data_IF_715842803175
#
_entry.id   IF_715842803175
#
_cell.length_a   1.000
_cell.length_b   1.000
_cell.length_c   1.000
_cell.angle_alpha   90.00
_cell.angle_beta   90.00
_cell.angle_gamma   90.00
#
_symmetry.space_group_name_H-M   'P 1'
#
loop_
_entity.id
_entity.type
_entity.pdbx_description
1 polymer ?
#
# COMPACT_ATOMS: atom_id res chain seq x y z
N UNK A 1 -10.05 2.30 0.41
CA UNK A 1 -10.00 3.62 0.99
C UNK A 1 -9.28 4.65 -0.26
N UNK A 2 -10.07 5.77 -0.14
CA UNK A 2 -8.82 6.73 -1.14
C UNK A 2 -8.02 7.12 -1.19
N UNK A 3 -6.95 6.92 -1.86
CA UNK A 3 -5.53 7.22 -1.91
C UNK A 3 -5.61 8.84 -1.31
N UNK A 4 -6.40 10.05 -1.59
CA UNK A 4 -5.60 10.97 -1.10
C UNK A 4 -6.12 11.32 0.41
N UNK A 5 -6.98 10.25 0.93
CA UNK A 5 -7.37 10.31 2.41
C UNK A 5 -6.18 9.72 3.17
N UNK A 6 -5.47 8.61 2.18
CA UNK A 6 -4.35 7.79 3.40
C UNK A 6 -3.16 8.43 3.14
N UNK A 7 -2.94 9.79 1.86
CA UNK A 7 -2.48 11.13 1.51
C UNK A 7 -1.85 11.26 2.99
N UNK A 8 -3.32 12.49 3.22
CA UNK A 8 -3.28 13.14 4.26
C UNK A 8 -3.41 12.53 5.85
N UNK A 9 -3.37 11.46 5.82
CA UNK A 9 -3.33 10.65 7.23
C UNK A 9 -1.82 10.30 7.85
N UNK A 10 -0.73 9.58 6.83
CA UNK A 10 0.52 9.51 7.12
C UNK A 10 1.54 10.09 6.23
N UNK A 11 0.89 11.28 5.50
CA UNK A 11 2.30 11.77 5.07
C UNK A 11 2.59 11.18 3.68
N UNK A 12 1.55 10.41 3.10
CA UNK A 12 2.08 10.07 1.72
C UNK A 12 2.26 10.77 0.52
N UNK A 13 3.20 10.46 -0.49
CA UNK A 13 3.23 11.24 -1.35
C UNK A 13 1.93 10.77 -2.56
N UNK A 14 1.48 11.22 -3.54
CA UNK A 14 0.27 10.94 -4.22
C UNK A 14 0.82 9.44 -5.09
N UNK A 15 1.79 8.86 -5.00
CA UNK A 15 2.33 7.65 -5.45
C UNK A 15 2.15 6.51 -4.67
N UNK A 16 3.03 7.27 -3.15
CA UNK A 16 2.90 6.11 -1.96
C UNK A 16 1.15 5.85 -1.69
N UNK A 17 0.68 6.63 -1.78
CA UNK A 17 -0.79 6.82 -1.27
C UNK A 17 -1.98 6.30 -2.06
N UNK A 18 -1.26 6.12 -3.75
CA UNK A 18 -2.01 4.42 -4.51
C UNK A 18 -1.61 3.64 -4.54
N UNK A 19 -0.62 3.15 -4.38
CA UNK A 19 -0.02 1.69 -3.55
C UNK A 19 -0.57 1.19 -2.18
N UNK A 20 -0.67 2.05 -1.30
CA UNK A 20 -1.42 2.18 -0.23
C UNK A 20 -2.90 1.86 -0.12
N UNK A 21 -3.48 2.67 -1.06
CA UNK A 21 -4.82 2.14 -1.49
C UNK A 21 -5.28 0.41 -2.30
N UNK A 22 -3.84 0.32 -2.96
CA UNK A 22 -4.02 -1.16 -3.63
C UNK A 22 -3.27 -2.33 -2.47
N UNK A 23 -2.85 -1.45 -1.82
CA UNK A 23 -2.52 -2.90 -0.54
C UNK A 23 -3.59 -3.22 0.24
N UNK A 24 -4.40 -1.76 0.61
CA UNK A 24 -5.25 -2.31 1.31
C UNK A 24 -6.82 -3.05 0.33
N UNK A 25 -6.86 -3.00 -1.09
CA UNK A 25 -7.48 -4.31 -1.74
C UNK A 25 -6.67 -5.62 -1.88
N UNK A 26 -5.84 -5.50 -1.28
CA UNK A 26 -5.44 -7.06 -1.39
C UNK A 26 -4.56 -7.34 -2.25
N UNK A 27 -3.92 -6.54 -2.97
CA UNK A 27 -2.99 -6.57 -4.11
C UNK A 27 -1.92 -7.02 -3.99
N UNK A 28 -1.13 -8.08 -4.54
CA UNK A 28 0.55 -8.51 -4.46
C UNK A 28 1.00 -7.62 -5.68
N UNK A 29 2.47 -7.29 -5.01
CA UNK A 29 3.72 -6.27 -5.74
C UNK A 29 3.07 -6.31 -7.35
N UNK A 30 3.08 -7.42 -7.71
CA UNK A 30 3.11 -8.00 -9.24
C UNK A 30 1.93 -7.66 -10.05
N UNK A 31 0.72 -7.50 -9.57
CA UNK A 31 -0.59 -7.43 -9.54
C UNK A 31 -0.60 -5.12 -9.47
N UNK A 32 0.09 -4.82 -8.43
CA UNK A 32 0.52 -3.13 -8.20
C UNK A 32 1.36 -2.56 -9.62
N UNK A 33 2.27 -3.78 -9.94
CA UNK A 33 3.21 -3.09 -10.81
C UNK A 33 2.33 -2.99 -12.56
N UNK A 34 1.75 -4.47 -12.80
CA UNK A 34 1.24 -4.39 -13.59
C UNK A 34 0.24 -3.12 -14.03
N UNK A 35 -0.78 -2.81 -12.67
CA UNK A 35 -1.65 -1.72 -12.85
C UNK A 35 -1.38 -0.49 -12.98
N UNK A 36 -0.23 -0.36 -12.80
CA UNK A 36 0.55 1.48 -12.79
C UNK A 36 1.65 1.17 -13.65
N UNK A 37 1.70 0.11 -14.82
CA UNK A 37 2.82 0.02 -15.48
C UNK A 37 4.26 0.24 -14.71
N UNK A 38 4.57 -0.29 -13.63
CA UNK A 38 5.64 -0.10 -12.81
C UNK A 38 6.53 -1.08 -13.11
N UNK A 39 7.79 -1.45 -12.87
CA UNK A 39 8.58 -2.17 -12.18
C UNK A 39 7.72 -2.77 -10.42
N UNK A 40 8.46 -4.07 -10.92
CA UNK A 40 8.00 -4.58 -9.36
C UNK A 40 9.12 -4.10 -8.24
N UNK A 41 10.30 -3.85 -9.11
CA UNK A 41 11.08 -3.05 -7.57
C UNK A 41 10.62 -1.62 -7.41
N UNK A 42 10.11 -0.92 -8.54
CA UNK A 42 9.56 0.20 -7.82
C UNK A 42 8.31 0.63 -6.96
N UNK A 43 7.87 -0.25 -7.35
CA UNK A 43 6.36 -0.79 -6.78
C UNK A 43 6.84 -1.12 -4.95
N UNK A 44 7.79 -2.01 -4.68
CA UNK A 44 8.64 -2.70 -3.57
C UNK A 44 9.17 -1.36 -2.53
N UNK A 45 9.75 -0.33 -3.57
CA UNK A 45 10.87 1.17 -3.01
C UNK A 45 9.51 1.47 -2.39
N UNK A 46 8.22 1.41 -3.43
CA UNK A 46 7.14 2.51 -2.41
C UNK A 46 6.50 1.91 -1.80
N UNK A 47 6.56 0.49 -1.38
CA UNK A 47 5.82 0.17 -0.65
C UNK A 47 6.79 0.23 1.47
N UNK A 48 8.11 0.15 1.11
CA UNK A 48 8.71 0.15 1.64
C UNK A 48 8.84 1.49 2.71
N UNK A 49 8.99 2.95 1.29
CA UNK A 49 8.05 3.96 1.93
C UNK A 49 6.84 4.24 2.93
N UNK A 50 5.80 3.51 2.24
CA UNK A 50 4.89 3.85 3.09
C UNK A 50 4.84 2.30 4.28
N UNK A 51 5.65 1.51 4.52
CA UNK A 51 5.57 0.73 5.35
C UNK A 51 6.88 2.02 6.73
N UNK A 52 7.43 2.58 6.53
CA UNK A 52 8.52 2.79 6.81
C UNK A 52 7.33 4.89 7.61
N UNK A 53 6.95 5.30 7.45
CA UNK A 53 5.44 6.04 6.73
C UNK A 53 4.55 6.13 7.93
N UNK A 54 4.52 5.00 8.05
CA UNK A 54 3.03 4.34 8.89
C UNK A 54 3.06 3.29 9.69
N UNK A 55 4.81 3.24 9.89
CA UNK A 55 5.23 2.44 10.90
C UNK A 55 4.75 0.81 11.51
N UNK A 56 4.75 1.01 10.09
CA UNK A 56 4.04 -1.46 9.88
C UNK A 56 5.39 -1.77 9.14
N UNK A 57 5.28 -3.18 9.58
CA UNK A 57 6.46 -4.15 9.04
C UNK A 57 6.09 -5.22 7.56
N UNK A 58 4.56 -5.15 7.80
CA UNK A 58 3.96 -6.04 7.31
C UNK A 58 2.43 -5.57 6.43
N UNK A 59 2.21 -5.84 5.20
CA UNK A 59 0.72 -5.48 4.87
C UNK A 59 -0.26 -6.12 5.47
N UNK A 60 -0.51 -7.12 6.15
CA UNK A 60 -1.71 -7.60 7.18
C UNK A 60 -1.51 -6.42 7.98
N UNK A 61 -0.60 -6.03 8.47
CA UNK A 61 -0.82 -4.85 9.84
C UNK A 61 -1.08 -3.45 8.96
N UNK A 62 -0.56 -2.99 7.60
CA UNK A 62 -0.75 -1.97 7.47
C UNK A 62 -2.84 -2.09 6.28
N UNK A 63 -3.15 -2.86 6.77
CA UNK A 63 -4.45 -3.40 6.43
C UNK A 63 -5.08 -3.34 7.42
N UNK A 64 -4.96 -4.05 8.76
CA UNK A 64 -5.46 -3.84 10.04
C UNK A 64 -5.28 -2.52 10.13
N UNK A 65 -4.36 -1.63 10.59
CA UNK A 65 -4.22 -0.64 11.06
C UNK A 65 -5.28 1.06 10.16
N UNK A 66 -5.37 0.23 8.82
CA UNK A 66 -6.40 1.05 8.33
C UNK A 66 -7.81 0.73 8.34
N UNK A 67 -8.34 -0.48 9.77
CA UNK A 67 -9.69 -0.53 10.02
C UNK A 67 -10.09 -1.89 9.07
N UNK A 68 -9.17 -2.47 8.10
CA UNK A 68 -9.87 -3.59 7.53
C UNK A 68 -9.13 -4.94 8.10
N UNK A 69 -10.46 -6.14 7.59
CA UNK A 69 -9.54 -7.08 8.34
C UNK A 69 -8.96 -7.92 7.11
N UNK A 70 -7.83 -8.37 7.59
CA UNK A 70 -6.85 -8.87 6.93
C UNK A 70 -7.43 -9.86 6.07
N UNK A 71 -6.98 -9.91 4.67
CA UNK A 71 -7.15 -10.29 3.35
C UNK A 71 -6.57 -11.78 3.47
N UNK A 72 -7.04 -12.92 4.23
CA UNK A 72 -6.27 -14.44 3.45
C UNK A 72 -6.27 -14.78 2.51
N UNK A 73 -5.43 -14.69 1.96
CA UNK A 73 -5.30 -15.30 0.12
C UNK A 73 -5.24 -16.51 0.52
N UNK A 74 -5.85 -17.97 0.45
CA UNK A 74 -5.89 -19.06 0.00
C UNK A 74 -4.84 -19.89 -0.56
#
# INVERSE_FOLDING_TARGET
MPASLLGGLFDLTAAEAKVAAALIEGLTLQEIAARHSLSVSTIRNQVAAVFAKTGVSRQSEFVLLCGGSPIVRR
#
